data_IF_138795181459
#
_entry.id   IF_138795181459
#
_cell.length_a   1.000
_cell.length_b   1.000
_cell.length_c   1.000
_cell.angle_alpha   90.00
_cell.angle_beta   90.00
_cell.angle_gamma   90.00
#
_symmetry.space_group_name_H-M   'P 1'
#
loop_
_entity.id
_entity.type
_entity.pdbx_description
1 polymer ?
#
# COMPACT_ATOMS: atom_id res chain seq x y z
N UNK A 1 3.67 -1.52 -12.66
CA UNK A 1 2.74 -1.01 -12.06
C UNK A 1 2.20 -2.56 -11.16
N UNK A 2 1.91 -1.83 -9.26
CA UNK A 2 0.73 -2.75 -8.60
C UNK A 2 -0.50 -2.09 -8.61
N UNK A 3 -1.25 -2.65 -8.56
CA UNK A 3 -2.68 -2.45 -8.01
C UNK A 3 -3.23 -3.04 -6.70
N UNK A 4 -3.58 -2.26 -5.73
CA UNK A 4 -4.14 -3.40 -4.35
C UNK A 4 -5.15 -2.66 -3.85
N UNK A 5 -5.68 -3.77 -3.06
CA UNK A 5 -6.72 -2.45 -1.89
C UNK A 5 -6.39 -2.50 -0.66
N UNK A 6 -7.01 -1.29 0.01
CA UNK A 6 -6.38 -1.79 1.49
C UNK A 6 -7.54 -2.89 2.14
N UNK A 7 -7.28 -3.57 3.12
CA UNK A 7 -7.76 -4.72 3.82
C UNK A 7 -8.43 -3.78 5.44
N UNK A 8 -8.68 -2.66 5.56
CA UNK A 8 -8.77 -1.91 6.65
C UNK A 8 -10.02 -0.60 5.92
N UNK A 9 -10.30 -0.49 6.93
CA UNK A 9 -11.52 1.37 6.28
C UNK A 9 -10.97 2.05 6.16
N UNK A 10 -10.99 3.26 5.12
CA UNK A 10 -10.61 4.01 4.29
C UNK A 10 -11.13 5.42 4.38
N UNK A 11 -11.86 5.91 5.68
CA UNK A 11 -13.45 6.81 5.82
C UNK A 11 -13.00 8.18 4.47
N UNK A 12 -11.69 8.70 5.08
CA UNK A 12 -11.43 9.92 4.17
C UNK A 12 -11.21 9.71 2.46
N UNK A 13 -11.64 8.83 2.22
CA UNK A 13 -11.80 8.32 0.45
C UNK A 13 -12.69 7.85 0.27
N UNK A 14 -13.91 7.82 1.17
CA UNK A 14 -15.03 6.88 0.90
C UNK A 14 -15.42 7.88 -0.05
N UNK A 15 -15.56 9.39 0.15
CA UNK A 15 -16.80 10.05 -0.40
C UNK A 15 -16.58 10.27 -2.11
N UNK A 16 -15.12 10.19 -1.51
CA UNK A 16 -14.24 10.76 -4.04
C UNK A 16 -14.04 9.06 -4.66
N UNK A 17 -13.98 8.43 -4.14
CA UNK A 17 -13.34 6.70 -4.48
C UNK A 17 -14.18 5.33 -4.45
N UNK A 18 -15.46 6.11 -3.44
CA UNK A 18 -16.29 4.80 -3.43
C UNK A 18 -16.36 3.63 -1.91
N UNK A 19 -17.04 2.97 -1.69
CA UNK A 19 -16.73 2.23 -0.32
C UNK A 19 -15.50 1.17 -0.36
N UNK A 20 -15.17 1.09 -2.02
CA UNK A 20 -13.93 -0.31 -1.94
C UNK A 20 -12.80 0.57 -3.15
N UNK A 21 -11.89 1.50 -1.84
CA UNK A 21 -10.96 2.30 -3.31
C UNK A 21 -9.82 1.46 -3.47
N UNK A 22 -9.70 1.84 -4.82
CA UNK A 22 -8.49 0.99 -5.86
C UNK A 22 -6.98 1.79 -5.33
N UNK A 23 -5.47 1.28 -4.83
CA UNK A 23 -4.81 2.20 -5.13
C UNK A 23 -3.56 1.79 -6.10
N UNK A 24 -3.03 2.12 -6.97
CA UNK A 24 -2.08 2.21 -7.67
C UNK A 24 -0.92 2.55 -7.08
N UNK A 25 0.46 1.67 -7.57
CA UNK A 25 1.88 2.11 -7.48
C UNK A 25 2.98 1.73 -8.12
N UNK A 26 4.07 2.51 -8.26
CA UNK A 26 4.77 2.05 -9.43
C UNK A 26 5.81 1.11 -8.79
N UNK A 27 6.04 -0.40 -9.96
CA UNK A 27 6.51 -1.59 -9.39
C UNK A 27 7.60 -1.18 -9.01
N UNK A 28 8.47 -0.55 -9.12
CA UNK A 28 10.18 -0.45 -8.07
C UNK A 28 9.83 0.36 -6.87
N UNK A 29 8.66 1.01 -6.66
CA UNK A 29 8.35 1.55 -5.32
C UNK A 29 7.73 0.46 -4.87
N UNK A 30 7.35 0.00 -5.14
CA UNK A 30 6.22 -1.17 -4.31
C UNK A 30 7.12 -2.75 -3.61
N UNK A 31 8.18 -2.95 -4.44
CA UNK A 31 9.46 -3.72 -3.88
C UNK A 31 10.94 -2.91 -3.41
N UNK A 32 10.77 -1.86 -3.14
CA UNK A 32 11.35 -1.10 -2.26
C UNK A 32 11.73 -1.40 -0.75
N UNK A 33 13.17 -1.63 -0.45
CA UNK A 33 13.28 -1.44 1.01
C UNK A 33 13.12 0.08 1.49
N UNK A 34 12.70 -0.02 2.81
CA UNK A 34 12.69 1.60 3.53
C UNK A 34 13.08 1.10 4.75
N UNK A 35 13.67 2.22 5.45
CA UNK A 35 14.17 2.08 6.63
C UNK A 35 13.73 2.66 7.98
N UNK A 36 13.19 2.14 8.65
CA UNK A 36 12.51 2.31 10.00
C UNK A 36 13.05 2.02 11.38
N UNK A 37 13.21 2.49 12.07
CA UNK A 37 13.92 2.48 13.47
C UNK A 37 15.27 1.61 13.43
N UNK A 38 15.79 2.51 12.15
CA UNK A 38 17.38 1.90 12.28
C UNK A 38 17.77 0.71 11.09
N UNK A 39 16.69 -0.30 11.11
CA UNK A 39 16.41 -1.09 10.15
C UNK A 39 16.09 -1.16 8.84
N UNK A 40 16.41 -1.95 7.86
CA UNK A 40 16.08 -1.71 6.54
C UNK A 40 15.15 -3.08 6.42
N UNK A 41 13.62 -2.74 5.97
CA UNK A 41 12.47 -3.71 5.80
C UNK A 41 12.31 -3.25 4.53
N UNK A 42 11.08 -5.14 3.95
CA UNK A 42 10.38 -4.79 2.74
C UNK A 42 9.33 -3.96 3.35
N UNK A 43 9.01 -2.53 1.70
CA UNK A 43 7.92 -1.98 2.30
C UNK A 43 6.67 -3.00 2.47
N UNK A 44 6.37 -3.58 1.13
CA UNK A 44 5.13 -4.83 1.27
C UNK A 44 5.73 -6.09 1.58
N UNK A 45 5.65 -6.95 2.53
CA UNK A 45 5.92 -8.16 2.55
C UNK A 45 5.01 -9.54 2.16
N UNK A 46 4.68 -9.82 1.48
CA UNK A 46 3.81 -11.38 1.43
C UNK A 46 3.35 -11.76 2.04
N UNK A 47 2.26 -12.10 2.77
CA UNK A 47 2.08 -12.82 4.17
C UNK A 47 1.09 -14.02 3.66
N UNK A 48 1.53 -15.28 4.06
CA UNK A 48 0.71 -16.61 3.50
C UNK A 48 -0.46 -16.51 4.76
#
# INVERSE_FOLDING_TARGET
MVLYKALYDVPELKEEYGNEPLFARPFEMFFENVKINGKKISRFKYIE
#
